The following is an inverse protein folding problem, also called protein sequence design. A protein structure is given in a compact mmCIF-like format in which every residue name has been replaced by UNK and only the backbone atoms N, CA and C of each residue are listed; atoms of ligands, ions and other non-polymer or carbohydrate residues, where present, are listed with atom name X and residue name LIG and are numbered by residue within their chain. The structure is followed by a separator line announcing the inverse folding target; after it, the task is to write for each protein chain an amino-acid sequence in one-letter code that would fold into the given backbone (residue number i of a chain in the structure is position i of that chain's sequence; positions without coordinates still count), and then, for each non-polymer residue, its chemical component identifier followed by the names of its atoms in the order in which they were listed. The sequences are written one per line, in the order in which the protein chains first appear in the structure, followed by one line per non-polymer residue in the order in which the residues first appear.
data_IF_001409669587
#
_entry.id   IF_001409669587
#
_cell.length_a   1.000
_cell.length_b   1.000
_cell.length_c   1.000
_cell.angle_alpha   90.00
_cell.angle_beta   90.00
_cell.angle_gamma   90.00
#
_symmetry.space_group_name_H-M   'P 1'
#
loop_
_entity.id
_entity.type
_entity.pdbx_description
1 polymer ?
#
# COMPACT_ATOMS: atom_id res chain seq x y z
N UNK A 1 7.95 -11.09 18.11
CA UNK A 1 8.74 -10.27 19.12
C UNK A 1 9.28 -11.10 20.02
N UNK A 2 8.65 -11.05 20.88
CA UNK A 2 9.15 -11.85 21.99
C UNK A 2 9.60 -12.95 21.68
N UNK A 3 8.77 -13.97 21.18
CA UNK A 3 9.92 -15.12 20.44
C UNK A 3 10.83 -14.79 19.66
N UNK A 4 10.72 -14.05 19.47
CA UNK A 4 12.70 -13.84 18.63
C UNK A 4 13.64 -13.45 19.40
N UNK A 5 13.19 -12.18 20.16
CA UNK A 5 14.30 -12.02 21.30
C UNK A 5 14.88 -13.23 22.44
N UNK A 6 13.76 -14.08 22.49
CA UNK A 6 14.14 -15.65 23.63
C UNK A 6 15.05 -16.01 22.44
N UNK A 7 14.30 -16.43 21.05
CA UNK A 7 15.33 -17.02 20.46
C UNK A 7 16.76 -16.86 19.94
N UNK A 8 16.75 -14.89 19.66
CA UNK A 8 18.14 -14.65 20.02
C UNK A 8 19.01 -15.28 21.61
N UNK A 9 18.55 -14.94 22.59
CA UNK A 9 19.10 -15.09 23.90
C UNK A 9 19.67 -16.97 23.84
N UNK A 10 18.44 -17.15 23.73
CA UNK A 10 18.36 -19.29 24.23
C UNK A 10 19.46 -19.81 22.89
N UNK A 11 19.32 -19.26 21.60
CA UNK A 11 19.82 -20.35 20.39
C UNK A 11 20.84 -19.33 19.58
N UNK A 12 20.86 -18.36 19.59
CA UNK A 12 21.71 -17.51 18.75
C UNK A 12 21.35 -17.35 17.22
N UNK A 13 22.12 -16.78 17.01
CA UNK A 13 21.62 -16.28 15.44
C UNK A 13 21.04 -17.05 14.42
N UNK A 14 21.61 -18.34 14.61
CA UNK A 14 21.47 -19.77 13.55
C UNK A 14 19.54 -20.20 14.16
N UNK A 15 19.32 -20.04 15.28
CA UNK A 15 18.04 -20.47 16.03
C UNK A 15 17.08 -19.10 15.63
N UNK A 16 17.55 -17.84 15.23
CA UNK A 16 16.67 -16.78 15.35
C UNK A 16 16.15 -16.79 13.95
N UNK A 17 16.96 -17.57 12.94
CA UNK A 17 17.10 -17.33 11.44
C UNK A 17 15.81 -18.34 10.91
N UNK A 18 16.36 -19.68 11.30
CA UNK A 18 15.27 -21.02 11.78
C UNK A 18 13.74 -20.35 12.26
N UNK A 19 13.70 -19.64 12.85
CA UNK A 19 12.27 -19.39 13.26
C UNK A 19 11.52 -17.82 12.66
N UNK A 20 12.44 -17.14 12.35
CA UNK A 20 12.05 -16.18 10.73
C UNK A 20 11.66 -17.12 9.57
N UNK A 21 12.09 -17.66 9.21
CA UNK A 21 12.27 -18.64 8.17
C UNK A 21 10.65 -19.51 8.21
N UNK A 22 9.86 -20.01 9.15
CA UNK A 22 8.90 -20.51 9.88
C UNK A 22 7.75 -19.46 9.99
N UNK A 23 8.31 -18.15 9.87
CA UNK A 23 7.21 -16.64 11.12
C UNK A 23 6.19 -16.16 9.13
N UNK A 24 5.57 -16.71 9.00
CA UNK A 24 4.48 -15.64 7.83
C UNK A 24 4.97 -14.44 8.35
N UNK A 25 5.16 -13.17 7.35
CA UNK A 25 5.08 -11.83 7.62
C UNK A 25 6.60 -11.23 6.89
N UNK A 26 6.35 -9.24 6.82
CA UNK A 26 7.38 -8.98 6.47
C UNK A 26 7.97 -8.68 7.30
N UNK A 27 8.34 -8.48 8.63
CA UNK A 27 8.64 -8.30 9.46
C UNK A 27 10.03 -9.73 9.96
N UNK A 28 9.53 -10.87 9.62
CA UNK A 28 10.40 -12.01 9.72
C UNK A 28 11.09 -12.29 8.41
N UNK A 29 10.88 -11.64 7.23
CA UNK A 29 11.59 -11.68 6.18
C UNK A 29 12.95 -10.77 6.12
N UNK A 30 12.91 -9.99 6.73
CA UNK A 30 14.01 -8.73 6.86
C UNK A 30 14.63 -9.18 7.89
N UNK A 31 14.13 -9.51 8.87
CA UNK A 31 15.24 -10.24 10.07
C UNK A 31 15.78 -11.43 9.33
N UNK A 32 15.34 -12.29 8.94
CA UNK A 32 15.92 -13.65 8.21
C UNK A 32 16.89 -12.85 7.22
N UNK A 33 17.07 -11.46 6.45
CA UNK A 33 17.78 -11.31 5.20
C UNK A 33 18.59 -10.86 6.31
N UNK A 34 18.96 -9.78 7.70
CA UNK A 34 19.66 -9.75 8.25
C UNK A 34 20.29 -10.84 8.95
N UNK A 35 19.95 -11.61 9.49
CA UNK A 35 20.47 -12.76 10.43
C UNK A 35 20.78 -13.78 9.48
N UNK A 36 20.85 -13.71 8.04
CA UNK A 36 21.53 -14.81 7.74
C UNK A 36 23.22 -13.86 6.40
N UNK A 37 23.18 -13.11 6.90
CA UNK A 37 24.31 -12.08 6.82
C UNK A 37 25.32 -11.77 7.88
N UNK A 38 24.79 -11.99 9.54
CA UNK A 38 25.51 -11.86 10.67
C UNK A 38 27.06 -12.00 10.66
N UNK A 39 27.59 -13.21 9.87
CA UNK A 39 28.62 -13.43 9.74
C UNK A 39 29.66 -12.85 8.89
N UNK A 40 28.76 -11.87 8.15
CA UNK A 40 29.64 -10.55 7.39
C UNK A 40 30.01 -9.44 7.79
N UNK A 41 29.54 -9.52 9.02
CA UNK A 41 29.92 -7.81 9.53
C UNK A 41 28.55 -7.15 9.49
N UNK A 42 28.83 -6.17 10.74
CA UNK A 42 27.35 -5.28 11.15
C UNK A 42 26.76 -4.50 9.76
N UNK A 43 27.58 -3.94 8.71
CA UNK A 43 27.35 -2.98 7.60
C UNK A 43 26.89 -4.14 6.59
N UNK A 44 26.81 -5.51 6.52
CA UNK A 44 26.74 -6.67 5.64
C UNK A 44 25.55 -6.45 6.08
N UNK A 45 24.67 -6.45 7.24
CA UNK A 45 23.69 -6.79 7.75
C UNK A 45 22.50 -5.74 7.62
N UNK A 46 22.70 -4.39 8.28
CA UNK A 46 21.75 -3.55 7.67
C UNK A 46 22.35 -2.79 6.34
N UNK A 47 22.34 -3.13 5.51
CA UNK A 47 22.56 -3.22 3.55
C UNK A 47 21.51 -4.65 3.20
N UNK A 48 21.64 -5.55 3.85
CA UNK A 48 20.81 -6.37 4.06
C UNK A 48 19.19 -6.48 4.51
N UNK A 49 18.99 -5.76 5.48
CA UNK A 49 17.81 -5.48 6.15
C UNK A 49 17.26 -4.55 4.94
N UNK A 50 18.09 -3.31 4.76
CA UNK A 50 17.60 -2.00 4.11
C UNK A 50 16.68 -2.61 2.71
N UNK A 51 17.52 -3.34 1.74
CA UNK A 51 17.36 -3.88 0.67
C UNK A 51 16.14 -4.95 0.88
N UNK A 52 16.27 -5.71 1.81
CA UNK A 52 15.08 -6.57 1.84
C UNK A 52 13.78 -5.96 2.11
N UNK A 53 13.68 -4.75 3.47
CA UNK A 53 12.75 -3.96 3.06
C UNK A 53 12.02 -3.07 2.93
N UNK A 54 13.22 -2.66 1.48
CA UNK A 54 12.65 -2.26 0.18
C UNK A 54 11.54 -2.90 -0.69
N UNK A 55 11.99 -4.11 -0.98
CA UNK A 55 11.45 -5.40 -1.55
C UNK A 55 9.91 -5.60 -0.74
N UNK A 56 9.43 -5.91 0.33
CA UNK A 56 9.10 -6.17 0.94
C UNK A 56 7.76 -4.81 1.19
N UNK A 57 8.10 -3.77 1.48
CA UNK A 57 7.80 -2.01 1.04
C UNK A 57 7.08 -2.32 -0.16
N UNK A 58 7.86 -2.17 -1.62
CA UNK A 58 6.96 -2.39 -2.86
C UNK A 58 6.08 -3.46 -2.99
N UNK A 59 5.91 -4.97 -2.49
CA UNK A 59 5.37 -5.69 -2.29
C UNK A 59 4.07 -5.40 -1.75
N UNK A 60 3.97 -4.18 -0.70
CA UNK A 60 2.90 -4.24 0.42
C UNK A 60 2.38 -2.96 -0.60
N UNK A 61 2.81 -1.92 -0.98
CA UNK A 61 2.32 -1.31 -1.79
C UNK A 61 2.01 -1.93 -3.68
N UNK A 62 2.05 -2.64 -3.89
CA UNK A 62 1.65 -3.10 -5.57
C UNK A 62 0.32 -3.30 -5.53
N UNK A 63 -1.18 -3.09 -4.88
CA UNK A 63 -2.43 -2.94 -5.26
C UNK A 63 -2.96 -1.94 -4.66
N UNK A 64 -1.63 -0.64 -3.99
CA UNK A 64 -1.99 0.87 -3.97
C UNK A 64 -2.37 1.67 -5.18
N UNK A 65 -1.17 1.55 -5.94
CA UNK A 65 -1.41 1.95 -7.09
C UNK A 65 -2.80 1.75 -7.60
N UNK A 66 -3.48 0.63 -8.56
CA UNK A 66 -4.81 0.60 -8.51
C UNK A 66 -6.06 1.20 -7.96
N UNK A 67 -5.91 1.33 -6.59
CA UNK A 67 -7.05 1.79 -5.99
C UNK A 67 -6.62 3.08 -6.34
N UNK A 68 -5.22 4.21 -6.29
CA UNK A 68 -5.36 5.27 -6.70
C UNK A 68 -5.62 5.52 -8.11
N UNK A 69 -5.59 4.55 -8.88
CA UNK A 69 -5.84 4.89 -10.35
C UNK A 69 -7.08 5.14 -10.35
N UNK A 70 -8.27 4.00 -9.67
CA UNK A 70 -9.37 4.59 -9.68
C UNK A 70 -10.04 5.18 -9.21
N UNK A 71 -9.79 6.05 -8.23
CA UNK A 71 -9.97 7.34 -7.27
C UNK A 71 -9.67 8.30 -8.38
N UNK A 72 -8.68 8.40 -9.29
CA UNK A 72 -8.57 9.58 -10.10
C UNK A 72 -9.60 9.36 -11.63
N UNK A 73 -9.77 7.74 -11.99
CA UNK A 73 -10.49 7.16 -13.37
C UNK A 73 -11.77 7.79 -13.00
N UNK A 74 -12.44 7.17 -11.95
CA UNK A 74 -13.65 7.44 -11.80
C UNK A 74 -15.00 8.41 -12.15
N UNK A 75 -14.68 9.49 -11.42
CA UNK A 75 -14.80 11.17 -11.77
C UNK A 75 -14.62 11.67 -13.19
N UNK A 76 -13.49 11.15 -13.70
CA UNK A 76 -13.31 11.27 -15.34
C UNK A 76 -14.17 10.81 -15.74
N UNK A 77 -14.44 8.92 -15.72
CA UNK A 77 -15.85 8.21 -16.44
C UNK A 77 -16.84 9.36 -16.10
N UNK A 78 -17.58 9.52 -14.88
CA UNK A 78 -18.53 9.95 -14.10
C UNK A 78 -18.43 11.60 -15.33
N UNK A 79 -17.90 12.16 -15.21
CA UNK A 79 -17.58 13.17 -16.40
C UNK A 79 -18.02 13.48 -17.66
N UNK A 80 -17.57 11.84 -18.52
CA UNK A 80 -17.42 11.37 -19.62
C UNK A 80 -19.23 11.49 -20.08
N UNK A 81 -19.81 10.96 -18.83
CA UNK A 81 -21.03 11.05 -18.88
C UNK A 81 -21.60 11.95 -19.13
N UNK A 82 -21.26 13.43 -18.73
CA UNK A 82 -22.11 13.95 -18.39
C UNK A 82 -22.28 14.64 -20.15
N UNK A 83 -20.73 15.01 -20.55
CA UNK A 83 -20.48 15.20 -21.75
C UNK A 83 -21.65 14.20 -22.79
N UNK A 84 -21.61 13.35 -22.91
CA UNK A 84 -22.40 12.27 -23.53
C UNK A 84 -23.57 12.40 -23.66
N UNK A 85 -24.08 12.76 -22.04
CA UNK A 85 -25.64 13.47 -21.40
C UNK A 85 -25.83 14.69 -22.43
N UNK A 86 -25.32 15.62 -22.52
CA UNK A 86 -25.08 16.83 -22.97
C UNK A 86 -25.01 16.87 -24.59
N UNK A 87 -24.80 15.99 -24.98
CA UNK A 87 -24.84 16.22 -26.92
C UNK A 87 -26.09 15.34 -27.14
N UNK A 88 -26.93 14.06 -26.34
CA UNK A 88 -27.86 13.90 -26.49
C UNK A 88 -28.82 14.89 -26.38
N UNK A 89 -28.79 15.58 -25.26
CA UNK A 89 -29.92 16.93 -25.43
C UNK A 89 -29.67 17.90 -26.39
N UNK A 90 -28.69 18.46 -26.86
CA UNK A 90 -28.66 19.03 -27.95
C UNK A 90 -28.77 18.31 -29.18
N UNK A 91 -28.97 16.93 -29.87
CA UNK A 91 -29.20 16.54 -30.70
C UNK A 91 -30.91 16.07 -30.57
N UNK A 92 -31.10 16.14 -29.50
CA UNK A 92 -33.22 16.03 -29.28
C UNK A 92 -33.37 17.69 -29.53
N UNK A 93 -32.91 18.75 -29.16
CA UNK A 93 -33.25 19.80 -29.45
C UNK A 93 -33.39 19.98 -31.10
N UNK A 94 -32.48 19.62 -31.84
CA UNK A 94 -32.10 19.89 -32.90
C UNK A 94 -33.41 19.14 -33.74
N UNK A 95 -33.47 18.09 -33.38
CA UNK A 95 -34.91 16.93 -34.18
C UNK A 95 -36.35 17.65 -33.94
N UNK A 96 -36.41 18.66 -32.51
CA UNK A 96 -37.16 19.27 -32.08
C UNK A 96 -38.15 20.26 -32.86
N UNK A 97 -36.71 20.89 -33.40
CA UNK A 97 -36.67 22.06 -33.77
C UNK A 97 -37.29 22.76 -32.77
N UNK A 98 -37.13 22.64 -31.33
CA UNK A 98 -38.07 23.18 -30.07
C UNK A 98 -37.01 23.43 -29.22
N UNK A 99 -37.08 24.86 -28.37
CA UNK A 99 -36.01 24.44 -27.28
C UNK A 99 -36.62 24.65 -26.24
N UNK A 100 -37.48 24.00 -25.95
CA UNK A 100 -38.42 23.45 -24.52
C UNK A 100 -37.57 22.80 -23.35
N UNK A 101 -37.23 23.20 -22.59
CA UNK A 101 -36.71 22.73 -21.79
C UNK A 101 -36.92 21.06 -20.71
N UNK A 102 -38.41 20.84 -21.20
CA UNK A 102 -39.02 19.66 -21.36
C UNK A 102 -38.21 18.63 -22.04
N UNK A 103 -37.76 19.13 -23.45
CA UNK A 103 -37.12 17.79 -24.25
C UNK A 103 -35.47 17.53 -23.90
N UNK A 104 -34.68 18.61 -23.40
CA UNK A 104 -33.67 18.69 -22.53
C UNK A 104 -33.20 18.02 -21.13
N UNK A 105 -34.46 18.02 -20.40
CA UNK A 105 -34.66 17.76 -19.01
C UNK A 105 -34.04 16.39 -18.90
N UNK A 106 -34.42 15.42 -19.37
CA UNK A 106 -33.63 14.16 -19.52
C UNK A 106 -32.34 13.77 -19.81
N UNK A 107 -31.87 14.37 -20.76
CA UNK A 107 -30.33 14.11 -20.88
C UNK A 107 -29.92 14.90 -19.77
N UNK A 108 -30.16 15.72 -19.16
CA UNK A 108 -29.46 17.03 -18.58
C UNK A 108 -29.06 16.11 -16.95
N UNK A 109 -31.15 15.31 -16.89
CA UNK A 109 -30.54 14.18 -15.31
C UNK A 109 -29.61 13.51 -15.62
N UNK A 110 -29.86 12.63 -16.84
CA UNK A 110 -28.95 11.71 -16.57
C UNK A 110 -27.09 12.01 -16.94
N UNK A 111 -27.03 12.75 -17.73
CA UNK A 111 -25.81 13.20 -17.03
C UNK A 111 -25.51 13.79 -15.95
N UNK A 112 -26.16 14.62 -15.01
CA UNK A 112 -25.67 14.71 -13.42
C UNK A 112 -25.41 13.35 -12.67
N UNK A 113 -26.78 12.45 -13.36
CA UNK A 113 -26.27 11.28 -12.48
C UNK A 113 -25.54 10.47 -12.40
N UNK A 114 -24.93 10.36 -13.83
CA UNK A 114 -23.51 9.76 -14.00
C UNK A 114 -21.83 10.74 -13.20
N UNK A 115 -22.16 11.60 -13.01
CA UNK A 115 -21.11 12.37 -12.50
C UNK A 115 -21.89 12.02 -11.18
N UNK A 116 -22.69 12.07 -10.32
CA UNK A 116 -22.64 11.25 -9.17
C UNK A 116 -22.02 10.24 -8.91
N UNK A 117 -22.64 9.44 -9.59
CA UNK A 117 -22.70 7.99 -9.41
C UNK A 117 -20.49 7.62 -9.47
N UNK A 118 -19.79 8.09 -10.50
CA UNK A 118 -18.00 8.15 -10.53
C UNK A 118 -17.46 9.02 -9.15
N UNK A 119 -18.34 10.04 -8.43
CA UNK A 119 -17.91 10.86 -7.45
C UNK A 119 -18.05 9.94 -6.40
N UNK A 120 -19.19 9.50 -6.41
CA UNK A 120 -19.52 8.47 -4.98
C UNK A 120 -18.63 7.02 -4.86
N UNK A 121 -18.34 6.44 -6.28
CA UNK A 121 -17.45 5.85 -6.30
C UNK A 121 -16.03 6.23 -6.16
N UNK A 122 -15.62 7.24 -6.33
CA UNK A 122 -14.20 7.67 -5.89
C UNK A 122 -14.21 7.99 -4.49
N UNK A 123 -15.20 8.55 -3.84
CA UNK A 123 -14.82 8.72 -2.03
C UNK A 123 -15.01 7.42 -1.22
N UNK A 124 -15.89 6.42 -2.12
CA UNK A 124 -15.56 5.11 -1.15
C UNK A 124 -14.37 4.30 -1.32
N UNK A 125 -13.54 4.89 -2.37
CA UNK A 125 -12.38 3.88 -3.10
C UNK A 125 -11.43 4.44 -2.06
N UNK A 126 -11.41 5.86 -2.16
CA UNK A 126 -10.33 7.05 -1.33
C UNK A 126 -10.35 6.62 0.37
N UNK A 127 -11.82 6.28 0.63
CA UNK A 127 -11.44 5.83 2.09
C UNK A 127 -10.75 4.29 2.34
N UNK A 128 -11.50 3.53 1.73
CA UNK A 128 -10.55 2.27 1.56
C UNK A 128 -9.09 2.43 1.33
N UNK A 129 -8.47 2.79 0.29
CA UNK A 129 -7.06 3.63 0.28
C UNK A 129 -6.20 4.30 1.42
N UNK A 130 -6.98 5.48 2.28
CA UNK A 130 -6.41 5.41 3.32
C UNK A 130 -6.50 4.44 3.99
N UNK A 131 -7.27 3.93 4.65
CA UNK A 131 -6.93 2.69 5.13
C UNK A 131 -6.03 1.58 4.98
N UNK A 132 -6.07 1.44 3.51
CA UNK A 132 -4.92 0.43 3.73
C UNK A 132 -3.28 0.99 3.61
N UNK A 133 -3.38 2.22 3.26
CA UNK A 133 -1.87 3.16 3.48
C UNK A 133 -1.55 3.41 5.15
N UNK A 134 -2.64 2.99 6.02
CA UNK A 134 -2.42 3.61 7.34
C UNK A 134 -1.93 2.56 7.95
N UNK A 135 -2.56 1.39 7.46
CA UNK A 135 -2.13 -0.22 7.91
C UNK A 135 -0.85 -0.72 6.84
N UNK A 136 -0.32 -0.23 5.74
CA UNK A 136 1.08 -0.54 5.06
C UNK A 136 2.15 -0.04 6.12
N UNK A 137 1.79 1.93 6.52
CA UNK A 137 2.60 2.68 7.84
C UNK A 137 2.63 1.49 8.45
N UNK A 138 2.25 1.28 9.28
CA UNK A 138 1.97 0.52 10.62
C UNK A 138 3.25 -0.75 10.36
N UNK A 139 3.07 -1.55 9.33
CA UNK A 139 4.02 -2.73 9.20
C UNK A 139 5.17 -1.87 9.00
N UNK A 140 5.52 -1.28 8.25
CA UNK A 140 7.19 -0.25 7.94
C UNK A 140 7.31 0.05 9.20
N UNK A 141 6.42 0.75 9.85
CA UNK A 141 7.29 1.06 11.19
C UNK A 141 7.68 -0.34 12.16
N UNK A 142 6.87 -1.37 12.26
CA UNK A 142 7.26 -2.40 12.87
C UNK A 142 8.07 -3.41 12.19
N UNK A 143 8.50 -3.44 10.98
CA UNK A 143 9.76 -3.46 10.67
C UNK A 143 10.23 -2.92 10.92
N UNK A 144 10.96 -1.30 10.82
CA UNK A 144 12.30 -0.53 11.45
C UNK A 144 12.15 -0.48 13.02
N UNK A 145 11.62 -1.01 13.45
CA UNK A 145 11.77 -0.84 15.04
C UNK A 145 12.28 -2.55 15.35
N UNK A 146 11.73 -3.89 14.34
CA UNK A 146 12.36 -4.98 14.50
C UNK A 146 13.94 -4.69 13.99
N UNK A 147 14.20 -4.12 13.52
CA UNK A 147 15.39 -4.00 12.51
C UNK A 147 16.32 -3.17 13.33
N UNK A 148 15.96 -2.14 13.97
CA UNK A 148 17.00 -1.67 15.26
C UNK A 148 16.88 -2.74 16.30
N UNK A 149 16.15 -3.35 16.85
CA UNK A 149 16.48 -4.21 17.59
C UNK A 149 17.31 -5.24 17.46
N UNK A 150 17.04 -6.16 16.18
CA UNK A 150 18.27 -6.72 15.99
C UNK A 150 19.35 -6.31 15.59
N UNK A 151 19.95 -5.03 14.98
CA UNK A 151 21.17 -4.31 14.83
C UNK A 151 21.61 -4.22 16.35
N UNK A 152 21.43 -3.42 17.23
CA UNK A 152 21.71 -3.60 18.67
C UNK A 152 21.69 -4.93 19.50
N UNK A 153 21.09 -6.16 19.84
CA UNK A 153 21.14 -7.32 19.53
C UNK A 153 22.92 -7.92 19.45
N UNK A 154 22.90 -7.89 17.36
CA UNK A 154 23.86 -7.97 17.12
C UNK A 154 25.40 -6.79 17.56
N UNK A 155 25.29 -5.77 17.67
CA UNK A 155 25.96 -5.26 18.31
C UNK A 155 26.74 -5.71 19.45
N UNK A 156 26.04 -5.49 20.69
CA UNK A 156 26.27 -5.91 21.70
C UNK A 156 26.82 -7.45 21.97
N UNK A 157 26.30 -8.24 20.93
CA UNK A 157 27.02 -9.90 20.84
C UNK A 157 28.66 -9.48 20.43
N UNK A 158 28.76 -8.69 19.62
CA UNK A 158 30.25 -8.32 18.90
C UNK A 158 30.83 -7.51 19.90
N UNK A 159 30.34 -6.79 20.90
CA UNK A 159 30.87 -5.98 22.29
C UNK A 159 31.68 -7.86 23.03
N UNK A 160 30.72 -8.25 23.62
CA UNK A 160 30.69 -9.55 24.69
C UNK A 160 31.91 -10.08 23.88
N UNK A 161 32.38 -10.37 22.21
CA UNK A 161 32.86 -11.46 22.09
C UNK A 161 34.26 -10.46 21.80
N UNK A 162 34.65 -9.35 21.53
CA UNK A 162 36.13 -8.51 21.73
C UNK A 162 36.48 -8.51 23.25
N UNK A 163 35.20 -8.83 24.26
CA UNK A 163 35.96 -8.84 25.45
C UNK A 163 36.75 -9.76 26.08
#
# INVERSE_FOLDING_TARGET
MARLHNALQEGGIEAAAAECEKTPGPVASILHAGLSRANKGLEHVEKAITNAGSIEMAFLERGMIVLATVIVLAPMMGFTGTVSGMVGAFDSIKKANDISPAIVAGGISEALLTTLFGLVVAMIIQIFYNYFTSRIDKLIIDMEESSIELMDALVEMEEKKNQ
#
